data_IF_641967047569
#
_entry.id   IF_641967047569
#
_cell.length_a   1.000
_cell.length_b   1.000
_cell.length_c   1.000
_cell.angle_alpha   90.00
_cell.angle_beta   90.00
_cell.angle_gamma   90.00
#
_symmetry.space_group_name_H-M   'P 1'
#
loop_
_entity.id
_entity.type
_entity.pdbx_description
1 polymer ?
#
# COMPACT_ATOMS: atom_id res chain seq x y z
N UNK A 1 -53.06 34.41 2.76
CA UNK A 1 -51.50 34.82 1.91
C UNK A 1 -50.53 34.67 2.50
N UNK A 2 -50.30 33.07 2.91
CA UNK A 2 -49.34 32.87 4.08
C UNK A 2 -48.65 31.86 3.71
N UNK A 3 -48.17 31.25 2.29
CA UNK A 3 -47.69 29.85 2.00
C UNK A 3 -46.30 30.18 1.16
N UNK A 4 -46.93 31.20 0.24
CA UNK A 4 -45.27 31.72 -0.59
C UNK A 4 -44.40 32.22 0.39
N UNK A 5 -44.31 32.63 1.07
CA UNK A 5 -43.14 33.07 2.47
C UNK A 5 -42.25 31.68 3.13
N UNK A 6 -42.69 30.75 3.66
CA UNK A 6 -41.88 29.42 3.28
C UNK A 6 -41.59 28.50 2.48
N UNK A 7 -41.46 28.92 0.89
CA UNK A 7 -40.80 28.48 0.37
C UNK A 7 -39.06 29.08 -0.23
N UNK A 8 -39.28 30.58 0.45
CA UNK A 8 -37.83 31.01 0.23
C UNK A 8 -36.85 30.58 1.37
N UNK A 9 -37.23 29.95 1.96
CA UNK A 9 -36.06 29.69 3.16
C UNK A 9 -35.90 28.25 2.82
N UNK A 10 -35.88 27.52 1.35
CA UNK A 10 -35.16 26.07 1.04
C UNK A 10 -34.22 26.29 0.57
N UNK A 11 -33.52 27.72 -0.15
CA UNK A 11 -32.42 27.63 -0.87
C UNK A 11 -31.60 28.37 -0.64
N UNK A 12 -31.01 28.35 0.52
CA UNK A 12 -29.89 28.78 1.12
C UNK A 12 -29.17 27.88 2.06
N UNK A 13 -28.68 26.47 1.43
CA UNK A 13 -27.58 25.83 1.83
C UNK A 13 -26.58 25.15 0.84
N UNK A 14 -26.39 25.95 -0.22
CA UNK A 14 -25.41 25.93 -1.09
C UNK A 14 -24.20 25.70 -0.60
N UNK A 15 -23.30 24.24 -0.92
CA UNK A 15 -21.91 24.11 -0.99
C UNK A 15 -20.97 24.31 -0.10
N UNK A 16 -20.74 23.71 0.80
CA UNK A 16 -19.52 23.43 1.84
C UNK A 16 -18.70 22.36 1.08
N UNK A 17 -18.50 22.15 -0.24
CA UNK A 17 -16.97 21.07 -1.32
C UNK A 17 -15.80 21.54 0.10
N UNK A 18 -15.60 20.83 0.60
CA UNK A 18 -14.16 20.89 1.12
C UNK A 18 -12.99 20.17 0.16
N UNK A 19 -12.25 20.71 -0.48
CA UNK A 19 -11.96 20.43 -1.87
C UNK A 19 -10.97 19.37 -1.11
N UNK A 20 -10.89 18.17 -1.28
CA UNK A 20 -9.84 16.94 -0.81
C UNK A 20 -8.22 17.42 -1.12
N UNK A 21 -7.14 17.70 -0.43
CA UNK A 21 -6.36 17.80 -1.16
C UNK A 21 -5.90 16.78 -1.52
N UNK A 22 -5.38 17.19 -2.85
CA UNK A 22 -4.88 16.41 -3.70
C UNK A 22 -3.20 16.68 -2.77
N UNK A 23 -2.95 15.46 -2.03
CA UNK A 23 -1.26 15.38 -1.64
C UNK A 23 -0.60 14.88 -2.92
N UNK A 24 0.25 15.49 -3.04
CA UNK A 24 1.61 15.47 -3.94
C UNK A 24 2.34 13.65 -3.31
N UNK A 25 1.66 12.84 -3.79
CA UNK A 25 2.70 11.50 -3.49
C UNK A 25 3.59 11.55 -4.40
N UNK A 26 4.62 12.20 -4.16
CA UNK A 26 6.46 12.47 -4.91
C UNK A 26 6.69 10.99 -4.92
N UNK A 27 6.21 10.02 -5.90
CA UNK A 27 7.14 9.22 -6.22
C UNK A 27 8.18 9.10 -5.58
N UNK A 28 8.95 8.34 -4.63
CA UNK A 28 10.24 8.50 -4.70
C UNK A 28 11.51 8.00 -5.56
N UNK A 29 12.29 8.50 -5.65
CA UNK A 29 12.98 8.39 -6.97
C UNK A 29 13.38 7.07 -6.89
N UNK A 30 13.56 6.56 -8.05
CA UNK A 30 14.12 4.94 -8.04
C UNK A 30 15.36 4.74 -7.53
N UNK A 31 15.83 3.64 -6.47
CA UNK A 31 16.74 3.69 -5.94
C UNK A 31 17.48 2.23 -6.22
N UNK A 32 18.11 1.87 -6.98
CA UNK A 32 18.60 0.16 -7.27
C UNK A 32 18.83 -0.22 -5.82
N UNK A 33 19.92 0.39 -5.35
CA UNK A 33 19.95 -0.33 -3.55
C UNK A 33 18.60 -0.54 -3.20
N UNK A 34 17.92 0.04 -2.91
CA UNK A 34 16.16 -0.26 -2.18
C UNK A 34 15.91 -1.98 -3.28
N UNK A 35 15.35 -1.19 -4.38
CA UNK A 35 14.84 -2.34 -5.10
C UNK A 35 15.75 -4.01 -4.69
N UNK A 36 16.90 -3.86 -5.05
CA UNK A 36 17.83 -4.90 -4.89
C UNK A 36 18.02 -5.27 -3.40
N UNK A 37 17.42 -4.55 -2.23
CA UNK A 37 16.92 -5.07 -1.10
C UNK A 37 15.48 -6.05 -1.64
N UNK A 38 14.77 -5.14 -1.89
CA UNK A 38 13.19 -5.97 -1.99
C UNK A 38 13.51 -7.05 -2.49
N UNK A 39 14.22 -7.18 -3.89
CA UNK A 39 14.10 -8.46 -4.50
C UNK A 39 14.90 -9.74 -3.84
N UNK A 40 15.67 -9.08 -3.05
CA UNK A 40 16.22 -10.34 -2.34
C UNK A 40 15.49 -11.34 -1.25
N UNK A 41 15.03 -10.37 -0.23
CA UNK A 41 14.03 -10.40 0.57
C UNK A 41 12.57 -11.20 0.00
N UNK A 42 12.12 -10.64 -1.35
CA UNK A 42 11.34 -11.50 -1.76
C UNK A 42 11.71 -12.62 -2.62
N UNK A 43 12.88 -13.30 -2.70
CA UNK A 43 13.62 -14.37 -2.74
C UNK A 43 13.69 -15.28 -2.06
N UNK A 44 14.25 -14.57 -1.06
CA UNK A 44 14.22 -15.26 0.34
C UNK A 44 13.19 -15.90 1.08
N UNK A 45 12.01 -14.94 0.76
CA UNK A 45 10.76 -15.66 1.17
C UNK A 45 10.34 -16.35 0.39
N UNK A 46 9.97 -16.43 -0.67
CA UNK A 46 9.58 -17.55 -1.81
C UNK A 46 10.35 -18.36 -1.52
N UNK A 47 11.85 -18.61 -1.61
CA UNK A 47 12.09 -19.44 -1.39
C UNK A 47 12.06 -20.88 -0.03
N UNK A 48 11.68 -20.19 1.31
CA UNK A 48 11.45 -21.15 2.14
C UNK A 48 9.69 -20.60 2.85
N UNK A 49 8.98 -19.76 2.35
CA UNK A 49 7.55 -19.86 2.41
C UNK A 49 6.62 -20.21 1.72
N UNK A 50 7.39 -19.99 0.65
CA UNK A 50 6.08 -20.73 -0.56
C UNK A 50 6.17 -21.95 -0.31
N UNK A 51 5.04 -22.54 0.75
CA UNK A 51 4.62 -24.34 0.54
C UNK A 51 3.99 -24.23 -0.70
N UNK A 52 4.19 -25.45 -1.50
CA UNK A 52 3.29 -25.67 -2.86
C UNK A 52 2.04 -26.46 -2.18
N UNK A 53 1.84 -26.39 -0.87
CA UNK A 53 0.19 -27.66 -0.80
C UNK A 53 -0.52 -26.01 -0.50
N UNK A 54 -0.47 -25.12 0.09
CA UNK A 54 -1.23 -23.77 0.86
C UNK A 54 -1.11 -22.87 0.04
N UNK A 55 -1.34 -22.69 -1.43
CA UNK A 55 -1.65 -21.33 -2.28
C UNK A 55 -2.92 -20.81 -1.80
N UNK A 56 -3.51 -20.79 -0.94
CA UNK A 56 -5.37 -20.76 -0.18
C UNK A 56 -5.30 -19.08 0.41
N UNK A 57 -3.94 -19.23 1.14
CA UNK A 57 -3.42 -17.95 2.41
C UNK A 57 -3.29 -16.79 1.60
N UNK A 58 -3.26 -16.50 0.52
CA UNK A 58 -3.02 -15.08 -0.19
C UNK A 58 -1.54 -14.64 0.54
N UNK A 59 -0.53 -15.70 0.75
CA UNK A 59 0.75 -14.61 0.89
C UNK A 59 1.23 -14.80 -0.08
N UNK A 60 1.13 -15.35 -1.34
CA UNK A 60 1.97 -15.38 -2.33
C UNK A 60 1.74 -13.95 -3.22
N UNK A 61 0.60 -13.69 -3.11
CA UNK A 61 -0.22 -12.56 -3.21
C UNK A 61 0.46 -11.07 -2.68
N UNK A 62 0.39 -11.49 -1.16
CA UNK A 62 1.29 -10.17 -0.63
C UNK A 62 2.71 -9.93 -0.95
N UNK A 63 3.35 -11.29 -1.45
CA UNK A 63 4.45 -10.86 -1.04
C UNK A 63 5.14 -10.23 -2.11
N UNK A 64 4.10 -10.63 -3.61
CA UNK A 64 4.26 -10.28 -4.98
C UNK A 64 3.48 -8.97 -5.25
N UNK A 65 2.66 -8.10 -3.83
CA UNK A 65 2.71 -6.86 -3.93
C UNK A 65 3.01 -6.12 -3.15
N UNK A 66 3.86 -6.47 -2.51
CA UNK A 66 5.05 -5.78 -1.77
C UNK A 66 6.33 -5.75 -2.40
N UNK A 67 6.50 -6.36 -3.87
CA UNK A 67 7.60 -6.51 -4.50
C UNK A 67 7.19 -5.59 -5.47
N UNK A 68 6.12 -5.16 -6.14
CA UNK A 68 5.33 -4.26 -6.44
C UNK A 68 5.67 -3.02 -6.25
N UNK A 69 5.39 -2.71 -4.84
CA UNK A 69 5.36 -1.54 -4.26
C UNK A 69 6.77 -1.32 -4.22
N UNK A 70 7.83 -2.05 -3.85
CA UNK A 70 9.34 -0.92 -4.56
C UNK A 70 9.42 -1.28 -6.04
N UNK A 71 8.98 -1.86 -6.81
CA UNK A 71 9.07 -1.52 -8.19
C UNK A 71 8.36 0.13 -8.68
N UNK A 72 7.23 0.41 -7.45
CA UNK A 72 6.76 1.54 -7.73
C UNK A 72 7.23 2.66 -7.21
N UNK A 73 8.46 2.45 -6.66
CA UNK A 73 9.04 3.53 -5.80
C UNK A 73 8.63 3.71 -3.91
N UNK A 74 7.63 3.20 -4.00
CA UNK A 74 7.15 2.54 -2.41
C UNK A 74 7.84 1.83 -1.79
N UNK A 75 9.39 2.26 -1.52
CA UNK A 75 10.38 0.97 -0.48
C UNK A 75 10.13 0.67 0.39
N UNK A 76 9.53 1.80 1.42
CA UNK A 76 9.37 1.86 2.95
C UNK A 76 8.07 0.98 3.12
N UNK A 77 7.29 0.52 2.33
CA UNK A 77 5.72 -0.25 2.54
C UNK A 77 6.28 -1.70 2.33
N UNK A 78 6.89 -1.83 0.84
CA UNK A 78 7.41 -3.17 0.35
C UNK A 78 8.63 -3.64 1.13
N UNK A 79 9.90 -3.40 1.52
CA UNK A 79 10.27 -3.76 2.14
C UNK A 79 10.16 -3.92 3.78
N UNK A 80 8.96 -3.23 4.57
CA UNK A 80 8.57 -3.43 5.95
C UNK A 80 7.48 -4.91 5.99
N UNK A 81 6.68 -5.21 4.29
CA UNK A 81 5.85 -5.95 4.27
C UNK A 81 6.75 -7.31 3.93
N UNK A 82 7.61 -7.43 3.28
CA UNK A 82 8.56 -8.26 3.08
C UNK A 82 8.92 -9.05 4.21
N UNK A 83 9.90 -8.23 5.07
CA UNK A 83 10.10 -8.30 5.87
C UNK A 83 9.46 -8.94 7.23
N UNK A 84 8.28 -8.36 7.65
CA UNK A 84 7.17 -8.90 8.04
C UNK A 84 6.61 -10.30 8.02
N UNK A 85 6.78 -10.46 6.59
CA UNK A 85 6.09 -12.01 6.16
C UNK A 85 7.43 -12.96 6.83
N UNK A 86 8.88 -12.74 6.36
CA UNK A 86 9.96 -13.50 6.48
C UNK A 86 9.86 -13.63 8.00
N UNK A 87 9.99 -12.61 9.03
CA UNK A 87 9.40 -12.85 10.65
C UNK A 87 8.40 -13.67 10.99
N UNK A 88 7.40 -13.21 10.54
CA UNK A 88 6.56 -14.59 10.96
C UNK A 88 6.42 -16.02 10.39
N UNK A 89 6.98 -16.03 9.32
CA UNK A 89 8.08 -17.56 8.75
C UNK A 89 9.61 -18.27 9.84
N UNK A 90 10.10 -16.51 11.17
CA UNK A 90 10.72 -17.31 11.19
C UNK A 90 12.26 -17.12 10.43
N UNK A 91 12.30 -16.72 9.47
CA UNK A 91 13.10 -16.54 8.33
C UNK A 91 14.02 -15.37 8.85
N UNK A 92 15.36 -15.77 9.30
CA UNK A 92 16.56 -15.01 8.96
C UNK A 92 16.70 -14.20 7.94
N UNK A 93 16.48 -12.79 8.34
CA UNK A 93 16.81 -11.20 7.54
C UNK A 93 18.17 -11.40 7.49
N UNK A 94 18.72 -11.30 6.61
CA UNK A 94 20.63 -11.00 6.26
C UNK A 94 20.43 -9.21 6.58
N UNK A 95 21.58 -8.62 7.21
CA UNK A 95 21.69 -7.59 7.34
C UNK A 95 21.47 -6.48 5.79
N UNK A 96 21.44 -5.50 5.65
CA UNK A 96 21.48 -4.52 4.93
C UNK A 96 23.16 -3.77 4.25
#
# INVERSE_FOLDING_TARGET
MSALARLASRLLAAATIVIASAGCTSTPPASPRLLARCTQLYALWFRYEQHTTFHHTGQQAQAELALDDCKQGRYDAGLQQLEKMLRRGQVLIPPE
#
